data_IF_918075605615
#
_entry.id   IF_918075605615
#
_cell.length_a   1.000
_cell.length_b   1.000
_cell.length_c   1.000
_cell.angle_alpha   90.00
_cell.angle_beta   90.00
_cell.angle_gamma   90.00
#
_symmetry.space_group_name_H-M   'P 1'
#
loop_
_entity.id
_entity.type
_entity.pdbx_description
1 polymer ?
#
# COMPACT_ATOMS: atom_id res chain seq x y z
N UNK A 1 53.74 6.93 -16.81
CA UNK A 1 52.15 7.33 -17.53
C UNK A 1 51.36 6.35 -16.62
N UNK A 2 50.66 6.48 -15.96
CA UNK A 2 49.87 5.90 -14.90
C UNK A 2 48.26 5.72 -15.92
N UNK A 3 47.93 5.26 -15.86
CA UNK A 3 46.14 5.15 -17.06
C UNK A 3 45.09 5.12 -15.35
N UNK A 4 43.95 5.31 -15.69
CA UNK A 4 42.79 5.48 -15.17
C UNK A 4 42.66 4.15 -14.52
N UNK A 5 42.58 3.59 -13.52
CA UNK A 5 42.11 2.11 -13.06
C UNK A 5 41.35 1.85 -12.08
N UNK A 6 40.65 0.52 -12.46
CA UNK A 6 39.28 0.41 -11.19
C UNK A 6 39.76 -0.57 -10.34
N UNK A 7 38.77 0.69 -9.19
CA UNK A 7 39.33 -0.03 -7.71
C UNK A 7 37.97 -1.26 -7.45
N UNK A 8 38.68 -2.29 -6.39
CA UNK A 8 37.64 -3.23 -6.15
C UNK A 8 37.51 -3.92 -4.95
N UNK A 9 36.51 -3.88 -4.10
CA UNK A 9 37.01 -4.63 -2.90
C UNK A 9 35.47 -3.66 -2.19
N UNK A 10 35.69 -3.83 -0.55
CA UNK A 10 34.64 -3.15 0.16
C UNK A 10 34.93 -1.84 0.77
N UNK A 11 33.85 -1.14 0.88
CA UNK A 11 33.72 0.32 1.75
C UNK A 11 33.20 -0.01 3.22
N UNK A 12 33.74 0.95 4.17
CA UNK A 12 33.48 1.36 5.27
C UNK A 12 34.48 -0.42 5.98
N UNK A 13 35.15 -0.85 5.72
CA UNK A 13 35.65 -2.01 5.79
C UNK A 13 36.93 -2.17 6.05
N UNK A 14 37.78 -3.01 7.11
CA UNK A 14 39.32 -2.87 7.89
C UNK A 14 39.81 -3.42 6.34
N UNK A 15 39.48 -4.45 5.40
CA UNK A 15 40.15 -4.90 4.20
C UNK A 15 39.91 -4.20 2.87
N UNK A 16 39.31 -2.81 3.50
CA UNK A 16 39.26 -1.65 2.42
C UNK A 16 39.14 -2.39 0.73
N UNK A 17 39.40 -1.04 0.16
CA UNK A 17 39.53 -1.30 -1.64
C UNK A 17 40.85 -1.55 -1.95
N UNK A 18 41.30 -1.98 -3.52
CA UNK A 18 42.38 -2.63 -3.76
C UNK A 18 42.18 -1.99 -4.91
N UNK A 19 43.39 -1.91 -5.80
CA UNK A 19 43.45 -1.11 -7.37
C UNK A 19 44.76 -1.49 -7.90
N UNK A 20 45.12 -2.16 -8.89
CA UNK A 20 45.94 -2.63 -9.25
C UNK A 20 46.61 -1.45 -10.27
N UNK A 21 47.92 -0.74 -10.50
CA UNK A 21 48.03 0.51 -10.77
C UNK A 21 49.49 0.16 -11.72
N UNK A 22 49.67 -0.01 -12.88
CA UNK A 22 50.51 0.16 -14.05
C UNK A 22 50.78 1.30 -14.24
N UNK A 23 52.61 1.68 -13.99
CA UNK A 23 53.27 2.04 -14.24
C UNK A 23 54.85 1.91 -15.37
N UNK A 24 53.89 2.91 -16.48
CA UNK A 24 55.47 2.83 -17.52
C UNK A 24 56.03 4.03 -17.75
N UNK A 25 57.07 4.02 -17.57
CA UNK A 25 58.16 5.43 -17.79
C UNK A 25 59.49 4.76 -19.50
N UNK A 26 59.10 5.50 -20.47
CA UNK A 26 60.24 4.94 -21.44
C UNK A 26 61.89 5.61 -21.17
N UNK A 27 62.32 6.41 -20.43
CA UNK A 27 63.59 6.54 -20.43
C UNK A 27 64.53 5.32 -19.55
N UNK A 28 64.00 5.46 -17.90
CA UNK A 28 64.64 4.45 -17.10
C UNK A 28 63.96 4.04 -15.85
N UNK A 29 63.76 2.68 -14.88
CA UNK A 29 62.71 2.68 -13.88
C UNK A 29 63.19 3.25 -12.97
N UNK A 30 62.14 3.96 -12.19
CA UNK A 30 62.07 4.97 -11.76
C UNK A 30 61.05 4.92 -10.30
N UNK A 31 61.23 5.84 -9.50
CA UNK A 31 60.25 5.61 -8.77
C UNK A 31 58.93 7.10 -8.91
N UNK A 32 57.26 6.74 -8.62
CA UNK A 32 56.67 7.35 -8.62
C UNK A 32 56.06 8.07 -7.16
N UNK A 33 55.56 8.95 -7.06
CA UNK A 33 54.80 9.36 -6.16
C UNK A 33 53.59 9.60 -6.73
N UNK A 34 52.57 8.76 -5.91
CA UNK A 34 51.24 8.68 -6.03
C UNK A 34 50.47 9.62 -4.58
N UNK A 35 49.85 10.95 -4.94
CA UNK A 35 48.91 11.33 -3.95
C UNK A 35 47.62 10.88 -4.28
N UNK A 36 47.10 10.64 -3.41
CA UNK A 36 45.52 10.72 -3.79
C UNK A 36 44.78 10.56 -2.27
N UNK A 37 43.85 11.51 -1.92
CA UNK A 37 43.46 12.75 -0.65
C UNK A 37 44.85 13.00 0.12
N UNK A 38 44.85 13.02 1.14
CA UNK A 38 46.02 12.79 2.03
C UNK A 38 46.59 12.25 1.93
N UNK A 39 46.57 11.14 1.13
CA UNK A 39 47.94 10.11 1.56
C UNK A 39 48.77 10.06 0.12
N UNK A 40 49.89 9.52 0.65
CA UNK A 40 51.17 9.32 -0.62
C UNK A 40 51.92 7.85 -0.43
N UNK A 41 51.61 7.01 -1.67
CA UNK A 41 52.26 6.40 -1.64
C UNK A 41 53.49 6.05 -2.80
N UNK A 42 54.85 5.95 -2.46
CA UNK A 42 55.76 5.46 -3.99
C UNK A 42 55.54 4.23 -4.45
N UNK A 43 55.39 4.17 -6.10
CA UNK A 43 55.09 2.93 -6.73
C UNK A 43 56.72 2.95 -7.57
N UNK A 44 56.88 1.69 -8.11
CA UNK A 44 58.17 1.77 -9.05
C UNK A 44 57.50 1.66 -10.21
N UNK A 45 57.87 2.33 -11.30
CA UNK A 45 57.81 2.13 -12.80
C UNK A 45 58.87 2.23 -13.27
N UNK A 46 59.31 1.08 -14.18
CA UNK A 46 59.68 0.69 -15.34
C UNK A 46 59.35 0.87 -16.93
N UNK A 47 60.60 1.06 -17.83
CA UNK A 47 59.85 1.19 -19.54
C UNK A 47 58.88 0.20 -19.98
N UNK A 48 58.81 -1.35 -19.31
CA UNK A 48 57.89 -2.13 -19.69
C UNK A 48 56.92 -2.43 -18.61
N UNK A 49 56.76 -1.19 -18.14
CA UNK A 49 55.71 -1.22 -17.27
C UNK A 49 55.66 -2.31 -16.06
N UNK A 50 55.27 -1.33 -14.50
CA UNK A 50 55.42 -2.48 -13.63
C UNK A 50 53.82 -2.52 -12.88
N UNK A 51 53.31 -3.31 -12.57
CA UNK A 51 51.72 -3.21 -11.86
C UNK A 51 52.12 -3.43 -10.34
N UNK A 52 51.56 -2.20 -9.85
CA UNK A 52 51.80 -2.13 -8.22
C UNK A 52 49.92 -2.27 -7.95
N UNK A 53 50.08 -2.96 -6.33
CA UNK A 53 48.96 -3.23 -5.93
C UNK A 53 48.75 -2.15 -4.52
N UNK A 54 47.81 -1.31 -5.13
CA UNK A 54 47.75 0.14 -3.61
C UNK A 54 45.90 0.05 -2.95
N UNK A 55 46.37 -0.01 -1.96
CA UNK A 55 44.95 -0.56 -0.38
C UNK A 55 44.66 0.39 -0.06
N UNK A 56 43.20 0.96 -0.57
CA UNK A 56 43.17 1.98 1.02
C UNK A 56 41.76 1.76 1.29
N UNK A 57 41.14 2.69 2.16
CA UNK A 57 39.75 2.44 2.79
C UNK A 57 38.84 3.58 2.31
N UNK A 58 37.55 3.79 2.08
CA UNK A 58 36.92 4.52 1.45
C UNK A 58 35.44 4.05 2.21
N UNK A 59 34.66 5.15 2.36
CA UNK A 59 33.27 5.82 3.03
C UNK A 59 32.01 5.68 2.27
N UNK A 60 32.19 5.02 0.96
CA UNK A 60 31.18 5.24 0.25
C UNK A 60 31.29 4.43 -0.97
N UNK A 61 29.93 3.67 -1.47
CA UNK A 61 30.15 2.75 -2.37
C UNK A 61 30.49 3.48 -3.90
N UNK A 62 30.20 4.35 -3.87
CA UNK A 62 30.41 4.96 -5.16
C UNK A 62 32.07 5.66 -5.52
N UNK A 63 32.91 5.03 -5.75
CA UNK A 63 34.35 5.83 -5.52
C UNK A 63 34.59 6.31 -6.94
N UNK A 64 34.93 7.52 -6.66
CA UNK A 64 35.79 8.69 -7.79
C UNK A 64 36.90 9.14 -7.17
N UNK A 65 38.21 9.27 -7.54
CA UNK A 65 39.46 9.51 -6.43
C UNK A 65 40.01 10.08 -7.62
N UNK A 66 40.46 11.52 -7.76
CA UNK A 66 41.37 12.09 -8.24
C UNK A 66 42.50 12.06 -7.95
N UNK A 67 43.84 11.60 -8.67
CA UNK A 67 44.87 11.25 -8.21
C UNK A 67 46.26 11.99 -8.68
N UNK A 68 47.08 12.43 -8.32
CA UNK A 68 48.28 13.13 -8.97
C UNK A 68 49.32 12.15 -8.21
N UNK A 69 50.43 12.35 -9.88
CA UNK A 69 51.39 11.57 -9.95
C UNK A 69 52.32 12.14 -10.49
N UNK A 70 53.53 12.15 -9.02
CA UNK A 70 54.82 13.39 -9.54
C UNK A 70 56.00 12.25 -9.65
N UNK A 71 56.85 12.48 -11.04
CA UNK A 71 57.77 11.81 -11.13
C UNK A 71 58.81 13.55 -11.15
N UNK A 72 59.46 13.28 -10.65
CA UNK A 72 60.86 14.59 -10.09
C UNK A 72 59.94 15.88 -9.91
N UNK A 73 59.99 16.86 -11.50
CA UNK A 73 59.36 17.96 -11.45
C UNK A 73 58.08 17.68 -12.49
N UNK A 74 58.08 16.87 -13.07
CA UNK A 74 56.63 16.56 -14.23
C UNK A 74 55.75 15.83 -12.92
N UNK A 75 54.68 16.82 -13.04
CA UNK A 75 53.10 15.85 -12.40
C UNK A 75 52.26 15.58 -13.63
N UNK A 76 51.42 14.40 -13.03
CA UNK A 76 50.18 14.22 -13.97
C UNK A 76 49.09 13.39 -13.50
N UNK A 77 47.84 13.88 -13.91
CA UNK A 77 46.81 13.65 -13.58
C UNK A 77 46.11 12.34 -13.59
N UNK A 78 45.33 11.66 -12.99
CA UNK A 78 44.50 10.09 -13.28
C UNK A 78 43.53 9.83 -12.07
N UNK A 79 42.34 9.14 -12.25
CA UNK A 79 41.43 8.70 -11.72
C UNK A 79 41.35 7.60 -11.53
N UNK A 80 41.32 6.83 -10.20
CA UNK A 80 40.80 5.51 -9.77
C UNK A 80 39.14 5.89 -9.72
N UNK A 81 38.47 4.72 -10.43
CA UNK A 81 37.02 4.26 -10.20
C UNK A 81 36.69 3.73 -9.99
N UNK A 82 35.77 3.10 -9.36
CA UNK A 82 34.70 1.97 -9.19
C UNK A 82 33.52 2.06 -8.12
N UNK A 83 32.92 0.65 -7.90
CA UNK A 83 31.59 0.37 -6.92
C UNK A 83 32.13 -0.08 -6.38
N UNK A 84 32.77 -0.10 -4.91
CA UNK A 84 32.49 -1.13 -3.99
C UNK A 84 31.38 -1.37 -2.73
N UNK A 85 31.83 -2.73 -2.65
CA UNK A 85 30.75 -3.55 -2.21
C UNK A 85 30.51 -3.57 -0.55
N UNK A 86 29.04 -3.12 0.10
CA UNK A 86 29.44 -3.14 1.67
C UNK A 86 29.51 -4.11 2.32
N UNK A 87 30.36 -4.18 3.55
CA UNK A 87 30.31 -5.34 4.32
C UNK A 87 30.28 -5.12 5.62
N UNK A 88 29.13 -5.25 5.99
CA UNK A 88 29.04 -5.43 7.41
C UNK A 88 30.37 -5.30 8.93
N UNK A 89 31.46 -4.59 8.95
CA UNK A 89 32.39 -5.27 9.71
C UNK A 89 31.97 -5.74 10.93
N UNK A 90 31.80 -6.89 10.60
CA UNK A 90 31.97 -8.04 11.43
C UNK A 90 33.01 -8.31 12.84
N UNK A 91 34.06 -7.46 12.68
CA UNK A 91 34.93 -8.03 13.47
C UNK A 91 34.58 -9.26 14.71
N UNK A 92 35.09 -10.29 14.47
CA UNK A 92 34.77 -11.23 15.65
C UNK A 92 34.01 -12.73 14.82
N UNK A 93 33.52 -12.72 13.57
CA UNK A 93 32.86 -13.85 13.40
C UNK A 93 34.18 -14.75 12.70
N UNK A 94 35.34 -14.44 12.49
CA UNK A 94 36.03 -15.39 12.43
C UNK A 94 36.86 -16.65 13.86
N UNK A 95 36.14 -16.72 14.57
CA UNK A 95 36.06 -17.83 15.55
C UNK A 95 34.81 -18.25 16.08
N UNK A 96 34.65 -19.41 14.90
CA UNK A 96 34.33 -20.84 14.96
C UNK A 96 32.68 -21.07 15.36
N UNK A 97 32.04 -21.81 14.81
CA UNK A 97 30.95 -22.65 15.04
C UNK A 97 29.71 -22.20 14.95
N UNK A 98 28.60 -22.34 13.34
CA UNK A 98 27.26 -22.69 13.75
C UNK A 98 26.26 -21.94 13.31
N UNK A 99 25.71 -22.09 12.41
CA UNK A 99 24.47 -22.01 11.98
C UNK A 99 23.69 -21.47 12.64
N UNK A 100 23.18 -19.92 12.53
CA UNK A 100 22.12 -19.41 12.54
C UNK A 100 22.02 -18.54 11.26
N UNK A 101 20.85 -18.50 10.45
CA UNK A 101 20.14 -18.00 9.63
C UNK A 101 20.21 -16.54 10.01
N UNK A 102 20.85 -15.68 9.76
CA UNK A 102 21.32 -14.06 9.63
C UNK A 102 20.48 -13.80 8.77
N UNK A 103 19.15 -13.32 8.89
CA UNK A 103 17.98 -12.75 8.26
C UNK A 103 18.53 -11.51 7.74
N UNK A 104 19.34 -11.21 6.08
CA UNK A 104 19.90 -10.49 5.79
C UNK A 104 18.53 -9.33 5.66
N UNK A 105 18.56 -8.59 5.78
CA UNK A 105 18.40 -7.20 6.00
C UNK A 105 18.90 -6.30 5.08
N UNK A 106 18.21 -6.25 3.33
CA UNK A 106 19.47 -5.69 2.32
C UNK A 106 19.36 -4.20 3.08
N UNK A 107 20.66 -3.47 2.37
CA UNK A 107 21.14 -1.85 3.10
C UNK A 107 19.84 -1.24 2.40
N UNK A 108 19.18 -0.65 3.54
CA UNK A 108 17.76 0.21 3.25
C UNK A 108 18.19 1.94 3.77
N UNK A 109 19.44 1.81 4.22
CA UNK A 109 20.34 3.07 5.24
C UNK A 109 20.45 4.37 3.90
N UNK A 110 20.22 4.11 2.46
CA UNK A 110 20.86 5.12 1.72
C UNK A 110 19.37 5.13 0.66
N UNK A 111 18.14 4.87 1.22
CA UNK A 111 16.97 4.94 0.69
C UNK A 111 15.89 4.76 1.53
N UNK A 112 16.06 5.62 2.45
CA UNK A 112 14.81 5.66 3.87
C UNK A 112 13.80 6.53 2.96
N UNK A 113 13.79 8.10 2.78
CA UNK A 113 13.36 9.10 2.62
C UNK A 113 11.54 8.04 1.92
N UNK A 114 12.12 7.21 0.73
CA UNK A 114 11.40 6.63 -0.42
C UNK A 114 10.22 5.78 0.42
N UNK A 115 10.97 4.66 1.25
CA UNK A 115 10.39 3.65 2.13
C UNK A 115 8.96 4.47 3.60
N UNK A 116 9.66 5.76 4.17
CA UNK A 116 9.25 6.69 5.15
C UNK A 116 7.79 7.31 4.46
N UNK A 117 8.45 8.37 3.32
CA UNK A 117 7.02 8.21 2.08
C UNK A 117 5.89 7.34 1.65
N UNK A 118 6.36 6.67 1.35
CA UNK A 118 5.48 5.17 0.78
C UNK A 118 4.42 4.93 2.13
N UNK A 119 4.93 4.41 3.96
CA UNK A 119 4.90 4.75 4.77
C UNK A 119 3.81 5.65 5.48
N UNK A 120 3.81 7.10 5.04
CA UNK A 120 3.09 7.64 5.41
C UNK A 120 2.03 7.48 4.65
N UNK A 121 1.81 7.57 3.11
CA UNK A 121 1.05 7.56 2.46
C UNK A 121 0.10 5.90 3.07
N UNK A 122 0.19 5.11 2.91
CA UNK A 122 -0.43 3.69 3.67
C UNK A 122 -0.89 4.37 4.41
N UNK A 123 -0.45 4.69 5.51
CA UNK A 123 -1.25 5.07 6.87
C UNK A 123 -2.31 6.41 6.87
N UNK A 124 -2.26 6.84 5.85
CA UNK A 124 -3.15 8.41 5.50
C UNK A 124 -4.06 7.63 4.51
N UNK A 125 -4.19 6.49 3.87
CA UNK A 125 -4.80 6.10 2.86
C UNK A 125 -5.40 5.04 4.06
N UNK A 126 -4.87 4.18 5.23
CA UNK A 126 -5.99 3.43 6.31
C UNK A 126 -6.69 4.50 6.88
N UNK A 127 -6.33 5.59 7.75
CA UNK A 127 -7.06 6.62 8.43
C UNK A 127 -8.03 7.20 7.69
N UNK A 128 -8.06 7.44 6.17
CA UNK A 128 -9.01 7.92 5.51
C UNK A 128 -10.55 6.88 5.05
N UNK A 129 -10.00 5.18 5.41
CA UNK A 129 -11.10 4.84 5.24
C UNK A 129 -11.37 4.42 6.24
N UNK A 130 -10.87 4.00 7.62
CA UNK A 130 -11.33 3.83 8.85
C UNK A 130 -12.69 5.11 8.93
N UNK A 131 -12.28 6.51 8.35
CA UNK A 131 -12.88 7.50 8.58
C UNK A 131 -14.72 7.48 7.89
N UNK A 132 -14.00 7.00 6.81
CA UNK A 132 -15.27 6.96 5.79
C UNK A 132 -16.06 5.64 6.07
N UNK A 133 -16.00 4.20 6.95
CA UNK A 133 -16.37 3.39 7.36
C UNK A 133 -17.27 3.99 9.03
N UNK A 134 -16.57 4.94 9.50
CA UNK A 134 -17.18 5.28 10.65
C UNK A 134 -18.17 6.34 10.61
N UNK A 135 -17.65 7.33 9.72
CA UNK A 135 -18.85 8.19 9.04
C UNK A 135 -20.37 7.19 8.30
N UNK A 136 -19.80 6.35 7.40
CA UNK A 136 -21.15 5.29 6.95
C UNK A 136 -21.79 4.78 7.96
N UNK A 137 -20.92 4.43 8.99
CA UNK A 137 -21.91 3.66 10.12
C UNK A 137 -23.00 4.52 10.77
N UNK A 138 -22.48 5.90 11.09
CA UNK A 138 -23.32 6.68 12.07
C UNK A 138 -24.11 7.11 10.78
N UNK A 139 -24.24 7.77 9.58
CA UNK A 139 -25.56 7.78 8.69
C UNK A 139 -26.31 6.42 8.69
N UNK A 140 -25.67 5.21 8.75
CA UNK A 140 -26.43 4.13 8.59
C UNK A 140 -27.35 4.11 9.73
N UNK A 141 -27.07 4.75 11.04
CA UNK A 141 -27.53 4.25 12.31
C UNK A 141 -28.59 5.23 12.47
N UNK A 142 -28.31 6.31 12.02
CA UNK A 142 -29.25 8.02 12.34
C UNK A 142 -30.18 8.00 11.12
N UNK A 143 -29.75 7.75 10.20
CA UNK A 143 -30.79 7.68 8.68
C UNK A 143 -31.66 5.94 8.44
N UNK A 144 -31.08 5.21 8.99
CA UNK A 144 -31.52 4.00 8.76
C UNK A 144 -32.87 3.78 9.80
N UNK A 145 -32.41 3.62 11.17
CA UNK A 145 -33.27 3.48 12.44
C UNK A 145 -34.48 4.63 12.02
N UNK A 146 -34.11 5.45 11.74
CA UNK A 146 -35.62 6.61 11.56
C UNK A 146 -36.20 6.26 10.44
N UNK A 147 -36.11 5.54 9.34
CA UNK A 147 -36.54 4.95 8.24
C UNK A 147 -37.37 3.99 8.91
N UNK A 148 -36.27 3.14 9.50
CA UNK A 148 -37.04 1.38 10.27
C UNK A 148 -38.29 1.98 10.83
N UNK A 149 -38.09 3.06 11.78
CA UNK A 149 -39.42 3.16 12.77
C UNK A 149 -40.73 3.79 12.42
N UNK A 150 -40.38 4.58 10.78
CA UNK A 150 -41.40 5.30 10.27
C UNK A 150 -42.32 4.08 9.63
N UNK A 151 -41.46 3.33 9.03
CA UNK A 151 -41.90 1.98 8.03
C UNK A 151 -42.73 1.25 9.10
N UNK A 152 -41.58 0.85 10.46
CA UNK A 152 -42.74 0.24 11.51
C UNK A 152 -44.08 0.48 11.84
N UNK A 153 -43.93 2.14 11.78
CA UNK A 153 -45.62 2.80 12.27
C UNK A 153 -47.03 3.31 11.30
N UNK A 154 -45.71 3.07 9.82
CA UNK A 154 -46.87 3.02 8.59
C UNK A 154 -47.69 1.92 7.92
N UNK A 155 -46.93 0.68 8.62
CA UNK A 155 -47.30 -0.85 8.33
C UNK A 155 -48.64 -0.65 8.97
N UNK A 156 -48.47 -1.04 10.35
CA UNK A 156 -50.01 -1.21 11.40
C UNK A 156 -50.94 -0.01 10.90
N UNK A 157 -50.61 0.97 10.45
CA UNK A 157 -51.77 2.03 10.22
C UNK A 157 -52.48 1.46 8.85
N UNK A 158 -51.58 1.33 7.91
CA UNK A 158 -52.10 0.52 6.37
C UNK A 158 -53.12 -0.44 6.96
N UNK A 159 -51.96 -1.51 6.95
CA UNK A 159 -53.19 -2.69 7.57
C UNK A 159 -54.16 -2.18 8.53
N UNK A 160 -54.12 -1.35 9.26
CA UNK A 160 -55.94 -0.70 10.21
C UNK A 160 -56.41 -0.45 9.15
N UNK A 161 -56.48 0.52 8.06
CA UNK A 161 -56.92 1.31 7.02
C UNK A 161 -57.66 0.02 6.12
N UNK A 162 -57.14 -0.56 5.83
CA UNK A 162 -57.26 -1.56 4.52
C UNK A 162 -58.18 -2.40 5.69
N UNK A 163 -58.25 -3.10 6.74
CA UNK A 163 -59.30 -3.85 7.26
C UNK A 163 -60.31 -2.85 7.69
N UNK A 164 -60.51 -1.35 8.28
CA UNK A 164 -61.66 -0.83 8.24
C UNK A 164 -62.15 -0.54 6.93
N UNK A 165 -61.73 -0.47 5.48
CA UNK A 165 -62.45 -0.14 4.40
C UNK A 165 -62.86 -2.22 3.98
N UNK A 166 -62.39 -2.77 3.89
CA UNK A 166 -62.68 -4.22 4.33
C UNK A 166 -64.02 -4.67 5.15
N UNK A 167 -63.91 -4.36 6.20
CA UNK A 167 -64.96 -4.20 7.15
C UNK A 167 -66.07 -3.64 6.90
N UNK A 168 -65.94 -2.08 6.37
CA UNK A 168 -67.38 -1.45 6.01
C UNK A 168 -67.57 -2.13 4.37
N UNK A 169 -66.72 -2.43 3.58
CA UNK A 169 -67.70 -3.31 2.38
C UNK A 169 -68.26 -4.28 2.89
N UNK A 170 -68.15 -4.87 3.42
CA UNK A 170 -68.52 -6.48 3.89
C UNK A 170 -69.75 -5.93 4.84
N UNK A 171 -69.71 -5.35 5.81
CA UNK A 171 -71.23 -4.32 6.15
C UNK A 171 -72.00 -3.88 4.82
N UNK A 172 -71.54 -3.01 4.07
CA UNK A 172 -72.44 -2.68 3.15
C UNK A 172 -73.09 -3.65 2.35
N UNK A 173 -72.17 -4.82 1.88
CA UNK A 173 -73.04 -5.90 1.21
C UNK A 173 -73.97 -6.69 2.14
N UNK A 174 -73.44 -7.03 3.31
CA UNK A 174 -74.70 -7.45 4.44
C UNK A 174 -75.87 -6.86 4.45
N UNK A 175 -75.53 -5.33 4.56
CA UNK A 175 -77.01 -4.78 4.46
C UNK A 175 -77.92 -4.83 3.40
N UNK A 176 -77.01 -4.61 1.94
CA UNK A 176 -77.60 -4.34 0.77
C UNK A 176 -77.83 -6.06 0.59
N UNK A 177 -77.45 -7.18 0.60
CA UNK A 177 -78.18 -8.81 0.80
C UNK A 177 -79.31 -8.85 1.25
N UNK A 178 -79.45 -7.74 3.27
CA UNK A 178 -80.49 -7.96 3.65
C UNK A 178 -81.32 -7.14 3.23
N UNK A 179 -81.46 -5.86 2.28
CA UNK A 179 -82.63 -5.22 1.77
C UNK A 179 -82.70 -6.04 0.33
N UNK A 180 -82.00 -6.73 0.00
CA UNK A 180 -82.43 -7.56 -1.42
C UNK A 180 -83.73 -8.97 -1.19
N UNK A 181 -83.00 -9.58 -0.38
CA UNK A 181 -83.39 -10.97 -0.11
C UNK A 181 -84.60 -10.52 0.89
N UNK A 182 -84.60 -10.02 2.12
CA UNK A 182 -85.41 -10.28 2.74
C UNK A 182 -86.73 -8.90 2.37
N UNK A 183 -86.98 -8.19 1.57
CA UNK A 183 -87.96 -7.19 1.03
C UNK A 183 -88.86 -7.61 0.35
N UNK A 184 -88.87 -8.56 -0.86
CA UNK A 184 -89.66 -8.51 -1.94
C UNK A 184 -90.19 -9.66 -2.26
N UNK A 185 -90.01 -10.62 -0.83
CA UNK A 185 -91.23 -11.73 -0.29
C UNK A 185 -92.59 -11.20 0.62
N UNK A 186 -92.79 -9.93 0.81
CA UNK A 186 -93.87 -9.73 1.58
C UNK A 186 -95.57 -9.05 0.43
N UNK A 187 -94.98 -8.81 -0.91
CA UNK A 187 -95.96 -8.31 -2.01
C UNK A 187 -96.98 -9.67 -2.66
N UNK A 188 -96.67 -10.56 -2.71
CA UNK A 188 -96.81 -11.71 -3.57
C UNK A 188 -97.75 -12.79 -2.91
N UNK A 189 -98.73 -12.49 -1.76
CA UNK A 189 -99.67 -13.54 -1.63
C UNK A 189 -100.82 -13.46 -0.42
N UNK A 190 -102.08 -12.54 -1.19
CA UNK A 190 -103.13 -12.80 -0.46
C UNK A 190 -103.97 -12.39 -1.84
N UNK A 191 -104.81 -12.89 -2.87
CA UNK A 191 -105.92 -13.16 -3.09
C UNK A 191 -105.69 -14.76 -2.87
N UNK A 192 -107.42 -15.29 -3.26
CA UNK A 192 -108.42 -15.29 -3.89
C UNK A 192 -109.48 -15.59 -2.59
N UNK A 193 -110.88 -14.78 -3.50
CA UNK A 193 -112.31 -15.66 -3.07
C UNK A 193 -112.88 -16.05 -1.74
N UNK A 194 -113.98 -15.53 -1.77
CA UNK A 194 -115.27 -16.15 -1.00
C UNK A 194 -116.32 -15.86 -1.77
N UNK A 195 -117.18 -16.99 -2.64
CA UNK A 195 -118.12 -16.74 -3.77
C UNK A 195 -119.56 -17.08 -2.71
N UNK A 196 -120.50 -16.77 -2.96
CA UNK A 196 -121.60 -16.73 -2.67
C UNK A 196 -122.44 -17.65 -1.48
N UNK A 197 -123.76 -16.77 -0.92
CA UNK A 197 -125.03 -16.45 -1.48
C UNK A 197 -126.12 -16.21 -0.51
N UNK A 198 -126.78 -15.17 -0.93
CA UNK A 198 -128.45 -15.33 -0.15
C UNK A 198 -129.10 -14.99 0.63
N UNK A 199 -130.22 -14.40 1.18
CA UNK A 199 -131.02 -13.54 0.00
C UNK A 199 -131.95 -12.70 1.90
N UNK A 200 -132.95 -12.32 1.21
CA UNK A 200 -134.47 -11.95 2.18
C UNK A 200 -133.80 -11.07 3.69
N UNK A 201 -134.31 -9.84 3.48
CA UNK A 201 -135.86 -9.57 2.96
C UNK A 201 -136.34 -7.88 3.37
#
# INVERSE_FOLDING_TARGET
>A
MIPNSIAQGCYQCVQGAVTNVTCTRANQPTRANVRYNDKHITIPCSPEGVTSRIRFTHTQARLKLQCTVTYGQKETTFEFTGILQWVRTIHETMRRSTIHNEIVFPDITHRVDTIFSVYKMIVITALSFAVAIFIGYLFFWTCGIRLVLVCCRLLPMAVRLVFLILRNILRGSVNILHRYIFRPLRTNRSGPVKLLNSTVS
#
